data_IF_563257032967
#
_entry.id   IF_563257032967
#
_cell.length_a   1.000
_cell.length_b   1.000
_cell.length_c   1.000
_cell.angle_alpha   90.00
_cell.angle_beta   90.00
_cell.angle_gamma   90.00
#
_symmetry.space_group_name_H-M   'P 1'
#
loop_
_entity.id
_entity.type
_entity.pdbx_description
1 polymer ?
#
# COMPACT_ATOMS: atom_id res chain seq x y z
N UNK A 1 -14.61 3.11 18.98
CA UNK A 1 -13.37 2.59 19.65
C UNK A 1 -12.30 3.12 18.47
N UNK A 2 -12.03 4.62 18.44
CA UNK A 2 -11.62 4.78 17.52
C UNK A 2 -9.64 4.17 17.10
N UNK A 3 -9.93 3.09 16.56
CA UNK A 3 -8.68 2.49 16.53
C UNK A 3 -7.28 2.90 15.97
N UNK A 4 -6.44 3.42 16.77
CA UNK A 4 -5.35 4.13 16.96
C UNK A 4 -4.87 3.71 15.76
N UNK A 5 -4.80 4.75 14.40
CA UNK A 5 -4.27 4.75 13.80
C UNK A 5 -2.78 4.56 13.79
N UNK A 6 -2.03 3.24 13.86
CA UNK A 6 -0.46 3.16 14.41
C UNK A 6 -0.12 3.63 12.59
N UNK A 7 0.99 4.92 12.98
CA UNK A 7 1.02 5.76 12.00
C UNK A 7 2.61 5.07 11.35
N UNK A 8 2.79 3.44 11.18
CA UNK A 8 3.09 2.60 10.40
C UNK A 8 3.37 3.32 8.97
N UNK A 9 4.80 3.77 8.78
CA UNK A 9 5.14 4.22 7.21
C UNK A 9 5.11 3.61 6.65
N UNK A 10 4.51 3.92 5.97
CA UNK A 10 3.60 3.50 4.38
C UNK A 10 4.73 2.37 3.55
N UNK A 11 5.81 3.24 3.17
CA UNK A 11 7.11 2.81 2.48
C UNK A 11 7.58 0.90 3.00
N UNK A 12 7.26 1.62 4.31
CA UNK A 12 7.82 0.07 5.18
C UNK A 12 7.17 -0.91 5.10
N UNK A 13 5.48 -0.84 5.12
CA UNK A 13 4.56 -1.90 4.94
C UNK A 13 4.56 -2.28 3.64
N UNK A 14 4.82 -0.98 2.97
CA UNK A 14 4.86 -1.97 0.96
C UNK A 14 6.05 -2.89 1.27
N UNK A 15 7.02 -2.42 1.51
CA UNK A 15 8.41 -2.91 0.86
C UNK A 15 8.53 -4.26 1.84
N UNK A 16 7.92 -4.38 3.12
CA UNK A 16 7.73 -6.09 3.80
C UNK A 16 6.75 -6.62 3.54
N UNK A 17 5.53 -6.55 2.35
CA UNK A 17 4.61 -7.41 1.91
C UNK A 17 5.22 -8.46 1.27
N UNK A 18 5.05 -9.73 2.06
CA UNK A 18 5.29 -11.07 0.92
C UNK A 18 4.42 -11.38 0.10
N UNK A 19 5.11 -11.80 -1.28
CA UNK A 19 4.17 -12.14 -2.56
C UNK A 19 2.27 -12.83 -1.82
N UNK A 20 1.69 -11.84 -2.79
CA UNK A 20 0.45 -12.71 -2.09
C UNK A 20 -0.15 -12.30 -1.17
N UNK A 21 0.21 -11.06 -0.43
CA UNK A 21 -0.01 -10.21 0.98
C UNK A 21 -0.90 -8.91 0.37
N UNK A 22 -2.18 -9.11 1.09
CA UNK A 22 -3.08 -7.68 1.39
C UNK A 22 -2.51 -6.67 2.00
N UNK A 23 -2.43 -5.70 2.01
CA UNK A 23 -2.81 -4.76 2.95
C UNK A 23 -3.58 -3.59 3.07
N UNK A 24 -4.26 -2.96 3.60
CA UNK A 24 -5.49 -2.24 3.84
C UNK A 24 -5.08 -0.80 4.13
N UNK A 25 -5.21 0.18 3.43
CA UNK A 25 -5.15 1.67 4.22
C UNK A 25 -6.62 2.42 3.71
N UNK A 26 -6.99 3.34 4.83
CA UNK A 26 -7.86 4.32 4.64
C UNK A 26 -7.66 4.89 3.21
N UNK A 27 -9.02 5.55 2.42
CA UNK A 27 -9.64 5.82 1.26
C UNK A 27 -8.57 6.90 1.12
N UNK A 28 -8.26 7.72 2.27
CA UNK A 28 -7.58 8.95 2.55
C UNK A 28 -6.40 9.43 2.03
N UNK A 29 -5.63 7.78 2.50
CA UNK A 29 -4.48 7.78 1.83
C UNK A 29 -3.79 7.38 0.81
N UNK A 30 -5.08 7.26 -0.27
CA UNK A 30 -4.54 6.77 -1.37
C UNK A 30 -3.02 7.33 -2.12
N UNK A 31 -3.24 8.62 -2.06
CA UNK A 31 -2.52 9.38 -2.80
C UNK A 31 -1.05 9.33 -2.46
N UNK A 32 -1.04 9.32 -0.96
CA UNK A 32 0.40 8.27 -0.59
C UNK A 32 0.75 7.29 -0.48
N UNK A 33 -0.08 6.47 -0.68
CA UNK A 33 0.23 5.08 -1.38
C UNK A 33 0.76 4.72 -2.62
N UNK A 34 -0.21 5.88 -3.25
CA UNK A 34 0.18 5.64 -5.12
C UNK A 34 1.21 6.27 -5.33
N UNK A 35 1.87 7.61 -4.37
CA UNK A 35 3.08 7.93 -4.75
C UNK A 35 4.46 7.36 -4.60
N UNK A 36 3.92 6.59 -3.14
CA UNK A 36 4.99 5.63 -2.36
C UNK A 36 5.57 4.77 -3.61
N UNK A 37 4.22 4.09 -3.97
CA UNK A 37 4.46 2.85 -5.25
C UNK A 37 5.23 3.19 -6.35
N UNK A 38 5.15 4.76 -7.01
CA UNK A 38 5.48 5.31 -8.21
C UNK A 38 6.64 5.99 -7.67
N UNK A 39 6.91 6.51 -6.55
CA UNK A 39 7.95 7.84 -6.42
C UNK A 39 9.28 6.56 -5.97
N UNK A 40 9.12 6.19 -4.49
CA UNK A 40 9.99 5.53 -3.57
C UNK A 40 10.31 4.60 -3.81
N UNK A 41 9.28 3.40 -3.90
CA UNK A 41 9.46 1.62 -4.33
C UNK A 41 9.84 1.56 -5.76
N UNK A 42 10.52 3.14 -6.58
CA UNK A 42 10.95 2.41 -8.12
C UNK A 42 12.26 1.62 -8.35
N UNK A 43 13.15 1.62 -7.54
CA UNK A 43 13.96 0.87 -7.40
C UNK A 43 13.53 -1.13 -7.32
N UNK A 44 13.17 -1.02 -6.55
CA UNK A 44 12.53 -2.03 -6.36
C UNK A 44 11.62 -3.10 -7.04
N UNK A 45 10.85 -2.23 -7.72
CA UNK A 45 9.92 -2.49 -9.20
C UNK A 45 11.03 -2.23 -9.80
N UNK A 46 11.80 -2.30 -10.60
CA UNK A 46 13.43 -2.29 -11.06
C UNK A 46 13.48 -3.43 -11.03
N UNK A 47 14.07 -4.34 -9.75
CA UNK A 47 14.66 -5.27 -8.94
C UNK A 47 13.23 -6.87 -9.46
N UNK A 48 11.97 -6.17 -9.68
CA UNK A 48 11.06 -7.15 -9.90
C UNK A 48 10.06 -7.07 -8.66
N UNK A 49 9.46 -6.06 -7.99
CA UNK A 49 8.66 -5.88 -6.87
C UNK A 49 7.84 -5.54 -7.52
N UNK A 50 6.20 -6.09 -7.87
CA UNK A 50 4.95 -5.35 -7.98
C UNK A 50 3.84 -5.76 -6.83
N UNK A 51 3.10 -4.24 -7.33
CA UNK A 51 1.82 -4.50 -6.46
C UNK A 51 0.74 -4.01 -7.37
N UNK A 52 -0.15 -4.64 -7.11
CA UNK A 52 -1.76 -3.78 -8.21
C UNK A 52 -2.46 -3.07 -6.89
N UNK A 53 -3.70 -2.23 -7.28
CA UNK A 53 -4.18 -1.61 -6.15
C UNK A 53 -5.97 -2.16 -6.57
N UNK A 54 -6.97 -1.55 -5.79
CA UNK A 54 -8.19 -1.40 -5.77
C UNK A 54 -9.22 -0.63 -4.63
N UNK A 55 -9.87 0.45 -5.15
CA UNK A 55 -10.21 1.04 -4.47
C UNK A 55 -11.57 0.71 -3.81
N UNK A 56 -12.10 0.66 -2.92
CA UNK A 56 -13.41 0.57 -2.34
C UNK A 56 -14.13 1.17 -1.00
N UNK A 57 -14.73 2.56 -2.57
CA UNK A 57 -14.92 3.80 -1.83
C UNK A 57 -16.41 3.51 -0.88
N UNK A 58 -17.25 3.12 -0.99
CA UNK A 58 -18.33 2.85 -0.41
C UNK A 58 -17.68 2.69 1.44
N UNK A 59 -16.65 1.82 0.89
CA UNK A 59 -15.93 1.26 2.09
C UNK A 59 -15.15 2.44 2.96
N UNK A 60 -14.69 2.97 2.60
CA UNK A 60 -13.58 4.23 2.98
C UNK A 60 -12.33 3.59 2.81
N UNK A 61 -11.60 2.50 2.17
CA UNK A 61 -10.96 1.72 2.26
C UNK A 61 -9.86 1.96 0.86
N UNK A 62 -8.54 1.70 0.76
CA UNK A 62 -7.45 0.96 -0.61
C UNK A 62 -6.94 0.35 -0.20
N UNK A 63 -7.14 -0.61 -1.48
CA UNK A 63 -5.96 -2.34 -0.91
C UNK A 63 -5.16 -2.02 -2.12
N UNK A 64 -4.32 -3.00 -1.42
CA UNK A 64 -3.04 -3.09 -2.08
C UNK A 64 -2.83 -4.74 -1.82
N UNK A 65 -2.51 -5.14 -2.86
CA UNK A 65 -1.86 -6.45 -2.66
C UNK A 65 -0.62 -6.94 -3.62
N UNK A 66 0.36 -7.23 -2.85
CA UNK A 66 2.07 -7.62 -3.58
C UNK A 66 1.62 -8.56 -4.59
N UNK A 67 1.88 -8.64 -5.83
CA UNK A 67 2.07 -9.14 -6.68
C UNK A 67 3.09 -9.95 -7.00
N UNK A 68 4.35 -10.02 -7.03
CA UNK A 68 5.88 -10.21 -7.26
C UNK A 68 6.84 -9.68 -6.37
#
# INVERSE_FOLDING_TARGET
MEKEIQKRSIINVLRNMDVGDEEVFPITQKTSVVFTLNQRLYKEKGEGMSWTTKSYVQDGIFKVTRTT
#
